data_IF_783870550986
#
_entry.id   IF_783870550986
#
_cell.length_a   1.000
_cell.length_b   1.000
_cell.length_c   1.000
_cell.angle_alpha   90.00
_cell.angle_beta   90.00
_cell.angle_gamma   90.00
#
_symmetry.space_group_name_H-M   'P 1'
#
loop_
_entity.id
_entity.type
_entity.pdbx_description
1 polymer ?
#
# COMPACT_ATOMS: atom_id res chain seq x y z
N UNK A 1 24.87 -1.08 10.85
CA UNK A 1 24.41 0.10 10.32
C UNK A 1 23.48 -0.72 8.96
N UNK A 2 22.22 -0.82 8.98
CA UNK A 2 21.43 -1.10 7.95
C UNK A 2 20.41 -0.13 8.01
N UNK A 3 20.31 0.86 6.58
CA UNK A 3 19.64 1.69 6.52
C UNK A 3 18.28 0.93 6.00
N UNK A 4 17.57 1.66 7.44
CA UNK A 4 16.18 1.03 7.26
C UNK A 4 15.65 2.17 5.98
N UNK A 5 15.14 1.31 4.87
CA UNK A 5 14.83 1.67 3.33
C UNK A 5 13.75 2.08 3.73
N UNK A 6 13.09 3.46 4.05
CA UNK A 6 11.87 4.17 4.11
C UNK A 6 11.60 4.78 2.69
N UNK A 7 10.69 4.71 2.99
CA UNK A 7 9.96 5.20 1.34
C UNK A 7 8.71 6.37 1.69
N UNK A 8 8.69 7.67 1.35
CA UNK A 8 7.59 8.59 1.50
C UNK A 8 7.27 8.92 0.49
N UNK A 9 5.67 8.76 0.29
CA UNK A 9 5.11 9.68 -0.73
C UNK A 9 4.10 10.83 -0.58
N UNK A 10 4.18 11.89 -0.21
CA UNK A 10 3.29 12.79 -0.37
C UNK A 10 2.46 13.49 -1.39
N UNK A 11 0.80 13.95 -1.45
CA UNK A 11 -0.04 14.32 -2.30
C UNK A 11 -1.23 13.96 -2.15
N UNK A 12 -1.81 14.36 -3.11
CA UNK A 12 -3.29 14.57 -3.66
C UNK A 12 -4.08 13.15 -4.25
N UNK A 13 -5.01 12.05 -3.51
CA UNK A 13 -5.67 11.24 -3.82
C UNK A 13 -6.45 11.92 -4.80
N UNK A 14 -6.24 11.28 -6.04
CA UNK A 14 -7.24 11.51 -7.37
C UNK A 14 -7.74 9.69 -7.77
N UNK A 15 -9.06 10.30 -7.74
CA UNK A 15 -9.76 8.84 -8.71
C UNK A 15 -9.93 9.53 -10.40
N UNK A 16 -8.67 8.52 -11.29
CA UNK A 16 -9.65 8.82 -12.77
C UNK A 16 -10.16 7.88 -13.04
N UNK A 17 -11.27 7.87 -13.93
CA UNK A 17 -11.83 7.36 -14.35
C UNK A 17 -11.42 7.06 -15.92
N UNK A 18 -11.42 5.78 -16.28
CA UNK A 18 -11.07 5.61 -17.92
C UNK A 18 -12.37 4.47 -18.28
N UNK A 19 -12.78 4.83 -19.51
CA UNK A 19 -14.31 3.90 -19.89
C UNK A 19 -13.98 2.51 -19.49
N UNK A 20 -14.59 1.62 -18.16
CA UNK A 20 -14.49 0.67 -18.12
C UNK A 20 -13.56 0.69 -16.79
N UNK A 21 -12.83 1.46 -16.21
CA UNK A 21 -11.95 1.38 -15.21
C UNK A 21 -11.90 2.08 -14.59
N UNK A 22 -11.28 2.36 -12.86
CA UNK A 22 -10.88 3.10 -11.84
C UNK A 22 -10.05 3.18 -12.24
N UNK A 23 -8.83 4.13 -11.49
CA UNK A 23 -7.44 4.41 -11.27
C UNK A 23 -7.34 5.38 -10.02
N UNK A 24 -6.60 4.96 -9.15
CA UNK A 24 -6.41 5.72 -7.70
C UNK A 24 -4.89 5.86 -7.86
N UNK A 25 -4.65 7.90 -7.99
CA UNK A 25 -3.54 8.08 -8.40
C UNK A 25 -2.56 8.88 -7.11
N UNK A 26 -1.61 9.26 -6.42
CA UNK A 26 -1.08 10.47 -6.21
C UNK A 26 0.00 10.63 -6.83
N UNK A 27 -0.04 12.09 -7.13
CA UNK A 27 0.89 12.94 -7.73
C UNK A 27 0.41 12.46 -9.18
N UNK A 28 -0.45 12.38 -10.10
CA UNK A 28 -0.80 11.44 -11.33
C UNK A 28 0.02 10.21 -11.39
N UNK A 29 0.46 9.74 -10.73
CA UNK A 29 1.02 8.26 -10.36
C UNK A 29 -0.41 7.11 -9.95
N UNK A 30 -0.47 6.14 -10.34
CA UNK A 30 -1.14 5.36 -10.10
C UNK A 30 -0.41 4.73 -8.33
N UNK A 31 -1.16 4.34 -7.57
CA UNK A 31 -0.31 4.07 -6.01
C UNK A 31 -0.07 2.80 -5.83
N UNK A 32 -0.61 1.49 -6.86
CA UNK A 32 0.17 0.34 -6.81
C UNK A 32 1.80 0.53 -7.92
N UNK A 33 1.16 1.23 -8.51
CA UNK A 33 2.62 1.36 -9.25
C UNK A 33 3.92 2.63 -8.12
N UNK A 34 3.31 3.51 -7.70
CA UNK A 34 4.70 4.09 -6.75
C UNK A 34 5.43 3.02 -6.18
N UNK A 35 4.58 1.92 -5.50
CA UNK A 35 5.20 0.87 -4.66
C UNK A 35 5.44 -0.27 -4.98
N UNK A 36 5.37 -0.35 -6.40
CA UNK A 36 5.43 -2.04 -7.35
C UNK A 36 6.71 -2.47 -7.05
N UNK A 37 7.89 -1.76 -6.44
CA UNK A 37 9.11 -2.72 -5.97
C UNK A 37 8.97 -3.14 -4.63
N UNK A 38 7.83 -2.94 -3.89
CA UNK A 38 7.50 -3.11 -2.89
C UNK A 38 6.80 -4.79 -2.66
N UNK A 39 6.38 -4.82 -3.94
CA UNK A 39 5.50 -6.97 -4.38
C UNK A 39 6.58 -7.47 -3.22
N UNK A 40 5.72 -8.36 -2.78
CA UNK A 40 6.63 -9.77 -1.90
C UNK A 40 7.23 -9.28 -0.79
N UNK A 41 7.39 -8.04 -0.21
CA UNK A 41 8.31 -7.78 1.08
C UNK A 41 7.34 -7.51 1.98
N UNK A 42 7.68 -7.79 3.14
CA UNK A 42 7.28 -7.44 4.86
C UNK A 42 7.57 -6.24 4.92
N UNK A 43 6.25 -5.76 5.00
CA UNK A 43 6.18 -3.84 5.19
C UNK A 43 5.34 -3.36 6.34
N UNK A 44 5.92 -2.38 6.95
CA UNK A 44 4.99 -0.96 7.46
C UNK A 44 4.34 0.05 7.27
N UNK A 45 3.07 0.24 7.03
CA UNK A 45 2.69 1.80 5.65
C UNK A 45 1.77 2.01 6.84
N UNK A 46 2.27 3.14 7.19
CA UNK A 46 1.43 4.81 8.15
C UNK A 46 0.83 5.11 6.60
N UNK A 47 -0.68 5.61 6.88
CA UNK A 47 -1.30 6.22 6.18
C UNK A 47 -1.74 7.50 7.03
N UNK A 48 -1.16 9.16 7.14
CA UNK A 48 -1.37 10.08 7.08
C UNK A 48 -2.18 11.21 6.41
N UNK A 49 -3.39 11.48 6.97
CA UNK A 49 -4.32 12.45 6.25
C UNK A 49 -3.89 13.89 6.88
N UNK A 50 -3.44 15.07 5.99
CA UNK A 50 -3.31 16.70 6.28
C UNK A 50 -4.51 16.82 6.29
N UNK A 51 -4.71 17.97 7.69
CA UNK A 51 -5.43 18.99 8.21
C UNK A 51 -4.70 20.22 8.70
N UNK A 52 -5.96 21.49 8.06
CA UNK A 52 -4.87 22.57 7.49
C UNK A 52 -3.33 22.93 8.60
N UNK A 53 -3.55 22.65 9.51
CA UNK A 53 -2.29 22.68 10.48
C UNK A 53 -1.24 21.68 10.99
N UNK A 54 -1.98 20.46 10.54
CA UNK A 54 -1.39 19.10 11.17
C UNK A 54 -1.46 17.31 10.47
N UNK A 55 -0.93 16.61 10.40
CA UNK A 55 -1.51 15.52 9.90
C UNK A 55 -2.04 14.53 11.07
N UNK A 56 -2.61 13.41 10.57
CA UNK A 56 -3.50 12.66 11.28
C UNK A 56 -3.17 11.27 11.05
N UNK A 57 -2.86 10.78 11.82
CA UNK A 57 -2.48 9.39 11.18
C UNK A 57 -3.75 8.36 11.66
N UNK A 58 -4.23 7.79 10.91
CA UNK A 58 -5.64 7.63 10.10
C UNK A 58 -5.05 5.79 10.43
N UNK A 59 -4.03 5.29 9.48
CA UNK A 59 -4.26 3.79 9.43
C UNK A 59 -2.83 3.16 9.26
N UNK A 60 -2.69 1.76 10.16
CA UNK A 60 -0.94 1.78 9.68
C UNK A 60 -1.29 0.00 9.33
N UNK A 61 -0.60 -0.51 8.60
CA UNK A 61 -0.54 -1.95 8.13
C UNK A 61 0.95 -2.13 8.54
N UNK A 62 0.21 -3.59 8.79
CA UNK A 62 1.75 -4.42 9.05
C UNK A 62 1.65 -5.80 8.81
N UNK A 63 2.95 -6.28 7.47
CA UNK A 63 2.17 -7.43 6.89
C UNK A 63 3.06 -7.87 5.42
N UNK A 64 2.74 -8.65 5.03
CA UNK A 64 3.39 -8.93 3.72
C UNK A 64 2.63 -8.44 2.58
N UNK A 65 3.52 -7.49 1.27
CA UNK A 65 2.54 -6.83 0.80
C UNK A 65 2.65 -7.66 -0.46
N UNK A 66 1.05 -7.82 -0.90
CA UNK A 66 1.00 -7.89 -2.56
C UNK A 66 0.26 -6.71 -3.44
N UNK A 67 1.60 -6.14 -4.29
CA UNK A 67 1.27 -5.02 -5.24
C UNK A 67 0.91 -5.36 -6.65
N UNK A 68 0.32 -5.32 -6.76
CA UNK A 68 0.18 -5.41 -8.48
C UNK A 68 -0.80 -4.49 -9.41
N UNK A 69 0.33 -3.60 -10.47
CA UNK A 69 -0.08 -2.55 -11.24
C UNK A 69 -0.29 -3.56 -12.91
N UNK A 70 -1.16 -3.31 -13.55
CA UNK A 70 -0.46 -3.32 -15.26
C UNK A 70 -1.75 -2.13 -15.46
N UNK A 71 -0.90 -1.67 -17.02
CA UNK A 71 -1.69 -0.39 -17.93
C UNK A 71 -1.55 -1.50 -18.99
N UNK A 72 -2.51 -1.61 -19.92
CA UNK A 72 -2.51 -1.87 -21.54
C UNK A 72 -3.60 -1.63 -21.94
N UNK A 73 -3.47 -1.31 -22.98
CA UNK A 73 -4.68 -0.96 -24.20
C UNK A 73 -5.80 -2.15 -24.60
N UNK A 74 -6.49 -2.06 -24.46
CA UNK A 74 -7.77 -3.43 -25.06
C UNK A 74 -7.27 -3.17 -27.03
N UNK A 75 -7.21 -4.13 -27.51
CA UNK A 75 -7.02 -4.00 -29.07
C UNK A 75 -8.15 -3.87 -29.54
N UNK A 76 -9.55 -4.78 -29.00
CA UNK A 76 -10.76 -4.67 -29.53
C UNK A 76 -11.68 -3.87 -29.09
N UNK A 77 -11.09 -2.86 -27.90
CA UNK A 77 -12.21 -1.76 -27.76
C UNK A 77 -11.58 -0.66 -27.26
N UNK A 78 -12.21 0.39 -26.89
CA UNK A 78 -11.82 1.97 -26.78
C UNK A 78 -11.51 1.93 -25.37
N UNK A 79 -10.03 1.86 -24.97
CA UNK A 79 -10.28 1.97 -23.63
C UNK A 79 -8.84 1.18 -22.73
N UNK A 80 -8.14 2.00 -22.23
CA UNK A 80 -7.25 1.22 -20.95
C UNK A 80 -7.50 0.66 -20.06
N UNK A 81 -7.12 -0.61 -20.05
CA UNK A 81 -7.26 -1.66 -19.10
C UNK A 81 -6.72 -1.33 -17.37
N UNK A 82 -6.82 -1.04 -16.49
CA UNK A 82 -5.52 -1.03 -15.24
C UNK A 82 -6.13 -2.38 -14.09
N UNK A 83 -4.99 -2.50 -14.10
CA UNK A 83 -4.92 -3.39 -12.66
C UNK A 83 -4.27 -2.31 -11.64
N UNK A 84 -4.35 -2.09 -10.25
CA UNK A 84 -4.06 -1.02 -9.74
C UNK A 84 -4.25 -1.53 -7.85
N UNK A 85 -4.19 -3.10 -7.45
CA UNK A 85 -4.63 -3.64 -6.26
C UNK A 85 -2.86 -3.40 -5.64
N UNK A 86 -3.43 -3.13 -4.07
CA UNK A 86 -2.23 -3.45 -2.87
C UNK A 86 -2.53 -3.72 -1.36
N UNK A 87 -2.47 -4.92 -1.56
CA UNK A 87 -2.55 -5.73 -0.35
C UNK A 87 -1.60 -5.73 0.96
N UNK A 88 -2.39 -5.85 2.53
CA UNK A 88 -1.32 -6.02 3.11
C UNK A 88 -1.72 -6.68 4.20
N UNK A 89 -1.50 -8.26 4.03
CA UNK A 89 -1.31 -9.53 4.57
C UNK A 89 -3.57 -9.74 4.64
N UNK A 90 -4.00 -9.39 3.83
CA UNK A 90 -5.70 -9.30 2.84
C UNK A 90 -6.18 -8.38 3.09
N UNK A 91 -5.78 -6.94 3.50
CA UNK A 91 -6.31 -5.74 3.96
C UNK A 91 -6.00 -5.45 2.70
N UNK A 92 -6.88 -4.66 1.75
CA UNK A 92 -7.11 -3.74 1.13
C UNK A 92 -6.68 -1.88 1.08
N UNK A 93 -5.43 -1.88 0.84
CA UNK A 93 -4.73 -0.24 1.00
C UNK A 93 -5.60 0.11 -0.18
N UNK A 94 -5.90 0.06 -1.31
CA UNK A 94 -6.51 1.06 -2.24
C UNK A 94 -8.43 1.23 -1.39
N UNK A 95 -8.62 0.14 -0.89
CA UNK A 95 -9.73 0.70 -0.76
C UNK A 95 -9.82 2.02 0.78
N UNK A 96 -9.44 1.34 1.36
CA UNK A 96 -9.33 2.97 2.30
C UNK A 96 -8.45 3.79 2.09
N UNK A 97 -7.68 4.04 0.93
CA UNK A 97 -6.89 5.92 0.09
C UNK A 97 -8.63 5.74 -0.58
N UNK A 98 -9.37 5.06 -0.77
CA UNK A 98 -10.70 5.70 -1.35
C UNK A 98 -11.50 6.83 -0.86
N UNK A 99 -11.63 6.24 0.40
CA UNK A 99 -11.92 7.26 1.55
C UNK A 99 -11.52 8.74 1.68
N UNK A 100 -10.18 8.57 0.93
CA UNK A 100 -9.87 10.18 1.22
C UNK A 100 -9.55 11.06 -0.54
N UNK A 101 -10.31 10.60 -1.26
CA UNK A 101 -10.18 11.15 -2.41
C UNK A 101 -10.32 12.55 -2.06
N UNK A 102 -9.51 13.43 -3.30
CA UNK A 102 -8.98 15.25 -3.39
C UNK A 102 -9.02 15.18 -1.63
N UNK A 103 -7.98 14.40 -0.96
CA UNK A 103 -7.52 14.75 0.26
C UNK A 103 -6.14 14.94 0.41
N UNK A 104 -5.36 15.72 1.28
CA UNK A 104 -3.87 15.87 0.78
C UNK A 104 -3.65 14.51 2.18
N UNK A 105 -2.88 13.75 1.31
CA UNK A 105 -2.36 12.49 2.05
C UNK A 105 -0.79 11.97 2.51
N UNK A 106 0.09 11.55 3.38
CA UNK A 106 1.07 11.16 3.32
C UNK A 106 1.50 9.56 3.69
N UNK A 107 1.77 8.63 2.74
CA UNK A 107 2.00 7.66 2.50
C UNK A 107 3.39 6.83 3.07
N UNK A 108 4.16 6.77 4.24
CA UNK A 108 5.18 6.04 4.95
C UNK A 108 5.07 4.89 4.76
N UNK A 109 6.11 3.88 3.61
CA UNK A 109 6.49 2.35 4.04
C UNK A 109 7.91 2.26 4.84
N UNK A 110 7.93 1.69 5.80
CA UNK A 110 9.21 0.81 5.94
C UNK A 110 9.38 -0.56 6.11
N UNK A 111 10.35 -1.15 4.93
CA UNK A 111 10.86 -1.98 5.14
C UNK A 111 10.88 -3.01 6.30
N UNK A 112 10.06 -4.14 6.42
CA UNK A 112 10.57 -4.81 8.23
C UNK A 112 11.59 -6.06 7.58
N UNK A 113 12.07 -6.12 8.37
CA UNK A 113 13.57 -7.33 7.74
C UNK A 113 13.21 -8.67 8.65
N UNK A 114 12.86 -9.15 7.02
CA UNK A 114 12.56 -11.02 6.90
C UNK A 114 13.14 -11.30 8.53
N UNK A 115 13.96 -11.03 9.41
CA UNK A 115 14.31 -11.66 10.33
C UNK A 115 13.20 -11.83 11.56
N UNK A 116 12.29 -10.96 11.51
CA UNK A 116 11.36 -10.99 12.55
C UNK A 116 10.37 -12.44 12.41
N UNK A 117 10.92 -13.18 11.95
CA UNK A 117 9.73 -14.64 12.15
C UNK A 117 10.72 -15.61 12.83
N UNK A 118 11.44 -15.58 12.96
CA UNK A 118 12.02 -16.24 14.56
C UNK A 118 11.56 -16.15 15.73
N UNK A 119 10.96 -15.69 16.26
CA UNK A 119 10.45 -15.48 18.01
C UNK A 119 9.13 -15.97 18.11
N UNK A 120 7.99 -16.30 17.35
CA UNK A 120 7.03 -17.09 17.48
C UNK A 120 6.60 -18.49 17.05
N UNK A 121 7.46 -19.10 17.59
CA UNK A 121 7.19 -20.80 17.36
C UNK A 121 8.19 -21.38 18.39
N UNK A 122 8.39 -21.41 19.99
CA UNK A 122 8.61 -22.18 20.91
C UNK A 122 8.33 -22.34 21.68
N UNK A 123 6.99 -22.74 22.32
CA UNK A 123 6.73 -23.24 23.95
C UNK A 123 6.69 -24.40 23.61
N UNK A 124 7.03 -25.28 24.03
CA UNK A 124 6.38 -26.91 24.26
C UNK A 124 4.88 -27.18 24.80
N UNK A 125 4.58 -28.10 24.88
CA UNK A 125 3.35 -28.22 25.67
C UNK A 125 3.30 -28.99 26.91
N UNK A 126 3.60 -27.93 27.95
CA UNK A 126 3.85 -28.53 29.53
C UNK A 126 2.70 -29.83 29.72
N UNK A 127 3.82 -31.26 28.99
CA UNK A 127 2.78 -32.15 29.83
C UNK A 127 3.21 -32.41 31.75
N UNK A 128 1.79 -31.81 31.95
CA UNK A 128 1.34 -32.59 33.79
C UNK A 128 1.86 -33.71 33.95
N UNK A 129 2.93 -34.03 34.41
CA UNK A 129 2.35 -35.71 35.29
C UNK A 129 2.51 -35.22 36.34
#
# INVERSE_FOLDING_TARGET
>A
MVKDKSIEVTGIIEKKEEKGSAVLKINDTPIAKVFETLNDQYVSIKIFVHQSESKQLIRTYEGHAEIYYFEGKQLFFSGTKYVNDFFIDDEDVIETLEEFINRHVTITIDILDSNIKIKKKTLPPSYLV
#
